data_IF_224800718218
#
_entry.id   IF_224800718218
#
_cell.length_a   1.000
_cell.length_b   1.000
_cell.length_c   1.000
_cell.angle_alpha   90.00
_cell.angle_beta   90.00
_cell.angle_gamma   90.00
#
_symmetry.space_group_name_H-M   'P 1'
#
loop_
_entity.id
_entity.type
_entity.pdbx_description
1 polymer ?
#
# COMPACT_ATOMS: atom_id res chain seq x y z
N UNK A 1 13.98 24.55 -13.60
CA UNK A 1 12.46 23.88 -12.83
C UNK A 1 12.74 22.26 -12.62
N UNK A 2 13.26 21.63 -13.82
CA UNK A 2 13.55 20.14 -13.51
C UNK A 2 14.07 19.49 -11.87
N UNK A 3 15.03 20.53 -11.39
CA UNK A 3 15.63 19.64 -10.49
C UNK A 3 14.65 20.18 -9.29
N UNK A 4 13.93 21.04 -9.41
CA UNK A 4 12.59 20.70 -7.71
C UNK A 4 11.68 19.79 -8.25
N UNK A 5 11.17 19.42 -9.16
CA UNK A 5 10.50 18.39 -9.79
C UNK A 5 11.13 17.19 -9.12
N UNK A 6 12.24 16.82 -9.73
CA UNK A 6 13.24 15.77 -9.02
C UNK A 6 13.29 15.98 -7.48
N UNK A 7 13.16 16.10 -6.94
CA UNK A 7 13.24 16.72 -5.04
C UNK A 7 11.97 16.28 -4.78
N UNK A 8 11.03 17.10 -4.87
CA UNK A 8 9.56 16.43 -4.70
C UNK A 8 9.27 14.82 -5.25
N UNK A 9 9.77 14.51 -6.29
CA UNK A 9 9.29 12.86 -6.82
C UNK A 9 10.17 11.93 -5.54
N UNK A 10 10.89 12.60 -5.50
CA UNK A 10 11.94 11.86 -4.03
C UNK A 10 11.26 11.95 -2.94
N UNK A 11 10.79 12.78 -2.74
CA UNK A 11 10.47 13.21 -1.24
C UNK A 11 9.02 12.62 -1.22
N UNK A 12 8.36 12.59 -2.25
CA UNK A 12 6.92 11.81 -2.29
C UNK A 12 7.51 10.46 -2.47
N UNK A 13 7.97 9.92 -3.11
CA UNK A 13 8.28 8.38 -3.09
C UNK A 13 8.96 7.77 -1.81
N UNK A 14 9.93 8.49 -0.96
CA UNK A 14 10.48 7.74 0.07
C UNK A 14 8.93 8.09 1.36
N UNK A 15 8.20 8.89 1.41
CA UNK A 15 7.15 9.32 2.24
C UNK A 15 6.14 7.88 1.95
N UNK A 16 5.99 7.41 0.95
CA UNK A 16 5.21 6.42 0.21
C UNK A 16 5.83 5.54 0.41
N UNK A 17 6.72 5.15 0.36
CA UNK A 17 7.60 3.66 0.29
C UNK A 17 8.00 3.51 1.79
N UNK A 18 8.34 4.63 2.12
CA UNK A 18 8.53 4.81 3.93
C UNK A 18 7.49 4.25 4.54
N UNK A 19 5.99 4.71 4.33
CA UNK A 19 4.74 4.60 5.23
C UNK A 19 4.65 3.08 4.44
N UNK A 20 4.38 2.06 3.68
CA UNK A 20 4.48 0.87 2.87
C UNK A 20 5.60 -0.08 4.33
N UNK A 21 7.00 0.48 4.59
CA UNK A 21 7.55 -0.43 5.44
C UNK A 21 7.36 -0.04 6.64
N UNK A 22 6.94 1.32 7.21
CA UNK A 22 6.30 1.68 8.87
C UNK A 22 5.16 0.94 9.44
N UNK A 23 4.48 0.69 8.53
CA UNK A 23 2.94 0.89 8.74
C UNK A 23 2.56 -0.89 8.83
N UNK A 24 3.29 -1.32 7.73
CA UNK A 24 2.58 -2.67 7.70
C UNK A 24 3.99 -4.09 8.55
N UNK A 25 4.92 -3.41 8.74
CA UNK A 25 5.78 -4.71 9.15
C UNK A 25 6.47 -4.21 10.46
N UNK A 26 6.20 -2.95 10.91
CA UNK A 26 6.01 -2.31 12.06
C UNK A 26 5.48 -2.26 12.65
N UNK A 27 4.67 -0.64 12.82
CA UNK A 27 3.28 -0.67 13.64
C UNK A 27 2.33 -1.46 13.68
N UNK A 28 1.67 -2.07 12.40
CA UNK A 28 0.78 -3.06 12.44
C UNK A 28 0.91 -4.47 13.39
N UNK A 29 1.81 -4.96 13.29
CA UNK A 29 2.68 -6.07 14.18
C UNK A 29 2.89 -5.65 15.92
N UNK A 30 3.27 -4.55 15.81
CA UNK A 30 3.24 -3.77 17.34
C UNK A 30 2.36 -3.35 17.90
N UNK A 31 0.79 -3.10 17.23
CA UNK A 31 -0.48 -3.12 17.79
C UNK A 31 -0.85 -4.27 18.46
N UNK A 32 -0.70 -5.57 17.56
CA UNK A 32 -1.28 -6.84 18.11
C UNK A 32 -0.47 -7.36 18.85
N UNK A 33 0.43 -7.15 18.74
CA UNK A 33 1.75 -7.24 20.18
C UNK A 33 1.13 -6.74 21.43
N UNK A 34 0.96 -5.34 21.42
CA UNK A 34 0.55 -4.50 22.60
C UNK A 34 -0.52 -4.15 23.26
N UNK A 35 -1.46 -4.65 22.00
CA UNK A 35 -2.83 -4.44 23.34
C UNK A 35 -3.55 -6.12 23.10
N UNK A 36 -4.24 -5.88 24.28
CA UNK A 36 -4.88 -7.03 24.84
C UNK A 36 -5.80 -7.58 23.80
N UNK A 37 -7.27 -6.14 23.83
CA UNK A 37 -7.66 -6.31 22.91
C UNK A 37 -7.94 -6.04 21.18
N UNK A 38 -7.60 -7.63 20.51
CA UNK A 38 -7.12 -7.96 19.17
C UNK A 38 -8.42 -6.82 18.30
N UNK A 39 -9.43 -7.01 18.83
CA UNK A 39 -10.43 -6.30 17.91
C UNK A 39 -10.03 -4.64 17.83
N UNK A 40 -9.42 -4.15 18.79
CA UNK A 40 -9.26 -2.47 18.75
C UNK A 40 -7.84 -2.40 17.82
N UNK A 41 -6.89 -3.56 17.83
CA UNK A 41 -5.46 -3.26 17.21
C UNK A 41 -6.17 -3.96 15.84
N UNK A 42 -7.06 -4.53 15.22
CA UNK A 42 -7.49 -4.41 14.03
C UNK A 42 -8.22 -3.56 13.37
N UNK A 43 -8.89 -2.53 14.33
CA UNK A 43 -9.40 -1.54 14.00
C UNK A 43 -8.41 -0.39 13.55
N UNK A 44 -7.67 -0.22 14.29
CA UNK A 44 -6.16 1.05 14.52
C UNK A 44 -5.41 0.35 13.10
N UNK A 45 -5.30 -0.78 12.65
CA UNK A 45 -4.47 -0.59 11.16
C UNK A 45 -5.53 -0.91 10.29
N UNK A 46 -6.64 -1.11 10.40
CA UNK A 46 -7.47 -0.72 9.18
C UNK A 46 -7.26 0.73 9.38
N UNK A 47 -7.58 1.40 9.95
CA UNK A 47 -7.31 2.82 9.60
C UNK A 47 -6.22 3.41 9.25
N UNK A 48 -5.11 2.74 9.63
CA UNK A 48 -3.47 2.89 9.17
C UNK A 48 -3.36 2.77 7.74
N UNK A 49 -4.14 1.70 7.46
CA UNK A 49 -3.71 0.96 5.65
C UNK A 49 -5.11 1.93 5.34
N UNK A 50 -6.02 2.50 5.71
CA UNK A 50 -7.33 3.15 5.12
C UNK A 50 -6.07 4.75 4.77
N UNK A 51 -5.66 5.38 5.29
CA UNK A 51 -4.91 6.48 5.27
C UNK A 51 -3.64 6.49 4.11
N UNK A 52 -3.13 5.38 4.37
CA UNK A 52 -1.49 5.17 3.77
C UNK A 52 -2.17 4.58 2.29
N UNK A 53 -3.74 4.27 2.32
CA UNK A 53 -3.65 3.59 0.65
C UNK A 53 -4.36 5.40 -0.15
N UNK A 54 -5.25 6.17 0.41
CA UNK A 54 -5.14 7.54 0.27
C UNK A 54 -4.15 7.98 -0.29
N UNK A 55 -3.12 8.19 0.90
CA UNK A 55 -2.08 8.86 0.44
C UNK A 55 -1.41 7.76 -0.69
N UNK A 56 -1.17 6.82 -0.76
CA UNK A 56 -0.74 5.77 -1.74
C UNK A 56 -0.99 6.28 -3.74
N UNK A 57 -2.25 6.23 -3.46
CA UNK A 57 -2.94 6.83 -4.92
C UNK A 57 -3.14 8.42 -4.84
N UNK A 58 -2.82 9.18 -4.27
CA UNK A 58 -2.27 10.66 -4.77
C UNK A 58 -1.04 10.75 -4.37
N UNK A 59 -0.42 10.10 -4.61
CA UNK A 59 1.22 10.00 -4.50
C UNK A 59 1.72 9.13 -5.79
N UNK A 60 0.63 7.97 -6.07
CA UNK A 60 0.97 7.49 -7.20
C UNK A 60 0.49 8.36 -8.56
N UNK A 61 -0.95 8.83 -8.41
CA UNK A 61 -1.41 9.68 -9.10
C UNK A 61 -0.33 10.99 -9.86
N UNK A 62 0.35 11.64 -8.88
CA UNK A 62 1.43 12.81 -9.13
C UNK A 62 2.65 11.97 -9.73
N UNK A 63 3.17 11.41 -9.28
CA UNK A 63 4.54 10.78 -10.12
C UNK A 63 4.22 9.80 -11.24
N UNK A 64 2.91 9.76 -11.46
CA UNK A 64 2.73 9.27 -13.14
C UNK A 64 2.61 10.32 -13.88
N UNK A 65 1.44 11.61 -13.23
CA UNK A 65 1.82 13.15 -13.77
C UNK A 65 3.37 13.26 -14.13
N UNK A 66 3.84 13.61 -13.25
CA UNK A 66 5.38 13.89 -13.61
C UNK A 66 5.99 13.24 -14.72
N UNK A 67 6.09 11.62 -14.63
CA UNK A 67 6.54 10.71 -14.93
C UNK A 67 6.60 11.09 -16.74
N UNK A 68 5.25 11.29 -16.95
CA UNK A 68 4.21 11.50 -18.60
C UNK A 68 5.01 12.79 -18.87
N UNK A 69 4.63 14.05 -18.08
CA UNK A 69 5.58 15.26 -18.25
C UNK A 69 6.70 15.06 -19.07
N UNK A 70 7.55 14.29 -18.23
CA UNK A 70 9.39 14.38 -18.37
C UNK A 70 9.56 13.34 -19.22
N UNK A 71 9.25 12.30 -19.99
CA UNK A 71 9.05 11.31 -20.48
C UNK A 71 8.60 10.92 -21.72
N UNK A 72 9.86 10.80 -22.73
CA UNK A 72 9.99 10.40 -24.43
C UNK A 72 8.36 9.94 -24.38
N UNK A 73 7.79 9.81 -26.04
CA UNK A 73 6.55 9.01 -26.26
C UNK A 73 6.79 7.48 -25.88
N UNK A 74 5.69 6.47 -24.86
CA UNK A 74 6.59 5.25 -24.82
C UNK A 74 6.09 5.22 -23.34
N UNK A 75 5.73 3.68 -22.76
CA UNK A 75 5.23 2.96 -21.75
C UNK A 75 7.34 2.63 -21.04
N UNK A 76 7.47 3.53 -20.62
CA UNK A 76 8.59 3.22 -19.83
C UNK A 76 8.41 2.06 -18.41
N UNK A 77 9.38 1.76 -17.44
CA UNK A 77 9.27 0.46 -16.65
C UNK A 77 8.82 1.66 -15.58
N UNK A 78 9.25 2.52 -15.16
CA UNK A 78 8.70 3.49 -14.25
C UNK A 78 7.35 3.55 -14.05
N UNK A 79 6.72 4.09 -15.15
CA UNK A 79 5.09 3.94 -15.37
C UNK A 79 4.45 2.93 -15.58
N UNK A 80 4.68 2.27 -15.48
CA UNK A 80 4.17 0.80 -15.61
C UNK A 80 4.23 0.13 -14.26
N UNK A 81 5.33 0.25 -13.48
CA UNK A 81 4.95 -0.33 -11.78
C UNK A 81 4.81 0.98 -11.10
N UNK A 82 4.05 2.21 -11.75
CA UNK A 82 3.69 2.80 -10.80
C UNK A 82 1.67 2.17 -11.09
N UNK A 83 1.70 2.02 -12.49
CA UNK A 83 0.32 1.58 -12.74
C UNK A 83 0.10 0.43 -11.52
N UNK A 84 1.02 0.08 -11.74
CA UNK A 84 0.87 -1.86 -11.51
C UNK A 84 0.33 -1.12 -9.82
N UNK A 85 0.86 -0.54 -8.77
CA UNK A 85 1.29 -0.22 -7.58
C UNK A 85 0.10 0.44 -7.36
N UNK A 86 -0.64 0.71 -8.03
CA UNK A 86 -2.19 1.85 -8.02
C UNK A 86 -3.31 0.99 -8.25
N UNK A 87 -3.19 -0.07 -8.63
CA UNK A 87 -3.93 -0.82 -8.95
C UNK A 87 -3.82 -2.14 -7.97
N UNK A 88 -2.85 -2.14 -7.25
CA UNK A 88 -2.50 -3.31 -6.21
C UNK A 88 -3.08 -2.70 -4.77
N UNK A 89 -2.81 -1.23 -4.73
CA UNK A 89 -4.18 -0.33 -4.05
C UNK A 89 -5.38 -0.68 -4.04
N UNK A 90 -5.67 -0.32 -5.53
CA UNK A 90 -7.16 -0.23 -5.57
C UNK A 90 -8.04 -2.01 -5.03
N UNK A 91 -7.66 -3.03 -5.63
CA UNK A 91 -7.85 -3.61 -5.03
C UNK A 91 -7.96 -4.89 -4.03
N UNK A 92 -6.63 -4.23 -3.15
CA UNK A 92 -6.80 -4.65 -1.96
C UNK A 92 -7.80 -3.74 -1.05
N UNK A 93 -7.92 -2.18 -1.59
CA UNK A 93 -8.68 -1.14 -1.01
C UNK A 93 -10.13 -1.48 -1.00
N UNK A 94 -10.88 -1.64 -2.44
CA UNK A 94 -12.16 -1.60 -2.71
C UNK A 94 -12.76 -3.56 -3.11
N UNK A 95 -11.65 -3.96 -3.09
CA UNK A 95 -12.24 -5.76 -3.11
C UNK A 95 -11.91 -6.31 -2.21
N UNK A 96 -11.09 -6.17 -1.64
CA UNK A 96 -10.64 -7.43 -0.55
C UNK A 96 -10.79 -6.77 0.77
N UNK A 97 -10.41 -5.68 0.83
CA UNK A 97 -10.95 -4.75 2.10
C UNK A 97 -12.24 -5.05 2.51
N UNK A 98 -13.34 -4.48 1.68
CA UNK A 98 -15.01 -4.73 1.83
C UNK A 98 -15.07 -6.49 2.92
N UNK A 99 -14.81 -7.44 1.74
CA UNK A 99 -15.07 -8.52 2.13
C UNK A 99 -14.65 -8.62 3.43
N UNK A 100 -13.20 -8.06 3.70
CA UNK A 100 -12.65 -8.81 5.09
C UNK A 100 -13.69 -8.02 6.05
N UNK A 101 -14.15 -6.74 6.30
CA UNK A 101 -14.78 -6.10 6.92
C UNK A 101 -16.27 -6.91 7.20
N UNK A 102 -16.73 -7.14 6.25
CA UNK A 102 -18.23 -7.98 6.51
C UNK A 102 -18.01 -9.08 7.42
N UNK A 103 -17.17 -10.05 6.96
CA UNK A 103 -17.05 -11.54 7.48
C UNK A 103 -16.64 -10.70 9.54
N UNK A 104 -15.76 -9.44 9.63
CA UNK A 104 -15.73 -9.19 10.78
C UNK A 104 -16.79 -9.04 11.03
N UNK A 105 -18.10 -8.27 10.64
CA UNK A 105 -19.35 -7.64 10.97
C UNK A 105 -20.24 -8.60 11.65
N UNK A 106 -19.86 -10.00 10.90
CA UNK A 106 -20.70 -10.82 11.10
C UNK A 106 -20.15 -12.06 12.37
N UNK A 107 -19.32 -11.20 13.29
CA UNK A 107 -18.78 -12.46 14.16
C UNK A 107 -17.74 -13.62 13.41
N UNK A 108 -16.27 -13.34 14.26
CA UNK A 108 -15.46 -14.36 13.46
C UNK A 108 -15.36 -15.58 14.77
N UNK A 109 -15.45 -16.84 14.86
CA UNK A 109 -15.67 -17.75 15.47
C UNK A 109 -14.39 -19.00 15.45
N UNK A 110 -13.73 -19.32 15.95
CA UNK A 110 -12.54 -19.44 16.11
C UNK A 110 -13.15 -20.93 15.48
N UNK A 111 -12.54 -21.65 14.44
CA UNK A 111 -12.69 -22.99 13.44
C UNK A 111 -13.83 -23.15 12.70
N UNK A 112 -14.32 -21.64 12.47
CA UNK A 112 -15.69 -21.54 11.75
C UNK A 112 -15.17 -21.27 9.85
N UNK A 113 -15.98 -21.28 8.96
CA UNK A 113 -15.56 -21.24 7.65
C UNK A 113 -15.55 -19.56 7.89
N UNK A 114 -16.37 -19.04 7.88
CA UNK A 114 -16.28 -17.43 8.17
C UNK A 114 -14.47 -16.88 8.54
N UNK A 115 -14.26 -17.50 9.88
CA UNK A 115 -12.82 -17.51 10.02
C UNK A 115 -11.63 -18.03 8.81
N UNK A 116 -12.10 -19.13 8.45
CA UNK A 116 -11.14 -19.97 7.44
C UNK A 116 -11.09 -18.76 6.09
N UNK A 117 -12.08 -18.05 5.86
CA UNK A 117 -12.52 -17.07 4.76
C UNK A 117 -11.82 -16.03 5.06
N UNK A 118 -11.74 -15.67 6.28
CA UNK A 118 -10.99 -14.30 6.88
C UNK A 118 -9.18 -14.40 6.53
N UNK A 119 -9.32 -15.87 7.32
CA UNK A 119 -7.65 -15.87 6.83
C UNK A 119 -7.12 -16.03 5.63
N UNK A 120 -8.11 -16.65 4.72
CA UNK A 120 -7.48 -16.70 3.44
C UNK A 120 -7.59 -15.10 2.81
N UNK A 121 -8.28 -14.11 2.86
CA UNK A 121 -8.70 -12.79 2.62
C UNK A 121 -7.55 -12.10 3.22
N UNK A 122 -7.05 -12.81 3.93
CA UNK A 122 -5.91 -11.30 4.59
C UNK A 122 -4.83 -11.96 4.69
N UNK A 123 -3.99 -12.93 4.49
CA UNK A 123 -3.13 -13.76 3.70
C UNK A 123 -2.84 -13.08 1.96
N UNK A 124 -4.02 -13.07 1.28
CA UNK A 124 -4.30 -12.90 0.08
C UNK A 124 -3.57 -11.02 -0.05
N UNK A 125 -4.58 -10.91 0.93
CA UNK A 125 -3.97 -8.98 0.94
C UNK A 125 -2.82 -8.51 1.54
N UNK A 126 -1.90 -9.31 2.35
CA UNK A 126 -0.71 -9.66 2.71
C UNK A 126 0.59 -9.64 1.70
N UNK A 127 0.10 -10.58 0.79
CA UNK A 127 1.24 -11.21 -0.38
C UNK A 127 1.30 -9.82 -1.29
N UNK A 128 -0.42 -8.98 -1.70
CA UNK A 128 -0.29 -8.09 -2.92
C UNK A 128 0.32 -6.89 -2.00
N UNK A 129 0.49 -6.63 -0.71
CA UNK A 129 1.09 -5.49 0.16
C UNK A 129 2.43 -5.29 -0.04
N UNK A 130 3.05 -6.81 0.14
CA UNK A 130 4.30 -7.34 -0.34
C UNK A 130 5.11 -6.83 -1.46
N UNK A 131 4.08 -7.40 -2.21
CA UNK A 131 4.45 -6.82 -3.80
C UNK A 131 4.48 -5.50 -4.25
N UNK A 132 3.30 -5.05 -3.51
CA UNK A 132 3.33 -3.19 -3.63
C UNK A 132 4.50 -3.03 -3.18
N UNK A 133 4.74 -3.24 -1.78
CA UNK A 133 6.44 -2.94 -1.03
C UNK A 133 7.68 -3.19 -1.42
N UNK A 134 7.42 -4.34 -2.40
CA UNK A 134 9.17 -4.51 -3.24
C UNK A 134 8.97 -3.66 -4.41
N UNK A 135 7.67 -3.35 -5.19
CA UNK A 135 7.93 -2.52 -6.34
C UNK A 135 8.32 -1.01 -5.76
N UNK A 136 7.82 -0.20 -4.91
CA UNK A 136 8.25 0.92 -4.00
C UNK A 136 9.69 0.81 -3.88
N UNK A 137 10.49 -0.66 -3.02
CA UNK A 137 11.50 0.07 -3.21
C UNK A 137 12.52 -0.25 -4.53
N UNK A 138 11.88 -0.92 -5.28
CA UNK A 138 12.73 -1.06 -6.92
C UNK A 138 12.65 0.40 -7.48
N UNK A 139 11.44 0.99 -6.98
CA UNK A 139 11.35 2.58 -7.47
C UNK A 139 11.95 3.40 -6.89
N UNK A 140 13.02 3.00 -5.30
CA UNK A 140 13.49 3.97 -4.65
C UNK A 140 15.17 4.14 -4.98
N UNK A 141 15.28 2.43 -5.47
CA UNK A 141 16.39 1.83 -5.35
C UNK A 141 16.94 2.75 -7.16
N UNK A 142 16.00 2.05 -8.12
CA UNK A 142 16.46 2.46 -9.66
C UNK A 142 15.70 3.37 -10.28
N UNK A 143 14.55 3.79 -9.69
CA UNK A 143 13.45 4.43 -10.20
C UNK A 143 13.84 6.32 -10.02
N UNK A 144 14.94 7.09 -9.10
CA UNK A 144 15.03 8.01 -9.08
C UNK A 144 16.16 8.63 -10.24
N UNK A 145 15.07 9.31 -11.07
CA UNK A 145 15.70 9.93 -12.25
C UNK A 145 17.14 11.33 -11.44
N UNK A 146 18.68 11.12 -11.78
CA UNK A 146 19.77 11.73 -11.71
C UNK A 146 19.44 12.98 -12.42
N UNK A 147 19.34 13.88 -11.95
CA UNK A 147 18.91 15.27 -12.28
C UNK A 147 20.52 15.81 -13.37
#
# INVERSE_FOLDING_TARGET
MQAKIAIAERIILTLWVGGLWMIGYLAVPLLFHQLDDTRLAGQLAGEMFRALNWFGLAAGALLLISNRMQARPGLDWRALTLVLMLALILVNAFAISPLMQELKAGGLVAGSEAAARFGRLHGLSSFLYLIQSLLGLGLVVFGIRRG
#
